data_IF_495565624166
#
_entry.id   IF_495565624166
#
_cell.length_a   1.000
_cell.length_b   1.000
_cell.length_c   1.000
_cell.angle_alpha   90.00
_cell.angle_beta   90.00
_cell.angle_gamma   90.00
#
_symmetry.space_group_name_H-M   'P 1'
#
loop_
_entity.id
_entity.type
_entity.pdbx_description
1 polymer ?
#
# COMPACT_ATOMS: atom_id res chain seq x y z
N UNK A 1 -7.56 0.12 -1.58
CA UNK A 1 -6.64 0.96 -2.99
C UNK A 1 -5.90 -0.28 -3.76
N UNK A 2 -5.89 -0.06 -5.24
CA UNK A 2 -5.01 -1.09 -6.46
C UNK A 2 -4.32 0.29 -6.44
N UNK A 3 -2.51 -0.47 -7.21
CA UNK A 3 -2.01 0.65 -8.38
C UNK A 3 -1.41 0.37 -9.39
N UNK A 4 -1.01 0.98 -10.18
CA UNK A 4 -0.16 0.53 -11.40
C UNK A 4 1.21 0.29 -11.31
N UNK A 5 1.66 -1.26 -11.77
CA UNK A 5 3.40 -1.14 -11.38
C UNK A 5 3.88 -0.06 -12.39
N UNK A 6 5.08 0.69 -11.74
CA UNK A 6 5.48 1.68 -12.92
C UNK A 6 6.64 0.60 -13.76
N UNK A 7 7.23 -0.29 -13.51
CA UNK A 7 8.11 -1.33 -14.43
C UNK A 7 6.83 -2.16 -15.49
N UNK A 8 6.45 -2.69 -15.32
CA UNK A 8 5.51 -3.62 -16.26
C UNK A 8 4.05 -2.96 -16.75
N UNK A 9 3.73 -2.00 -16.02
CA UNK A 9 2.43 -1.69 -16.48
C UNK A 9 1.49 -1.99 -15.97
N UNK A 10 1.31 -3.10 -15.58
CA UNK A 10 0.39 -4.44 -14.88
C UNK A 10 -0.74 -3.33 -13.75
N UNK A 11 -1.68 -3.29 -13.96
CA UNK A 11 -2.66 -2.94 -13.26
C UNK A 11 -3.77 -3.32 -12.08
N UNK A 12 -4.37 -2.69 -11.00
CA UNK A 12 -4.85 -3.45 -10.37
C UNK A 12 -4.00 -4.27 -9.13
N UNK A 13 -2.65 -3.81 -8.85
CA UNK A 13 -2.11 -4.52 -8.11
C UNK A 13 -2.24 -3.78 -6.63
N UNK A 14 -2.72 -4.87 -5.42
CA UNK A 14 -3.07 -4.60 -4.04
C UNK A 14 -2.08 -4.49 -3.33
N UNK A 15 -1.82 -3.84 -2.57
CA UNK A 15 -0.75 -3.46 -1.51
C UNK A 15 -0.51 -4.55 -0.75
N UNK A 16 0.96 -5.42 -0.87
CA UNK A 16 1.22 -6.12 0.20
C UNK A 16 1.69 -6.05 1.52
N UNK A 17 1.75 -4.65 1.92
CA UNK A 17 2.00 -3.89 3.53
C UNK A 17 1.49 -2.68 3.41
N UNK A 18 0.69 -2.27 4.19
CA UNK A 18 0.46 -1.05 4.63
C UNK A 18 1.10 -0.58 6.38
N UNK A 19 1.49 1.06 6.37
CA UNK A 19 2.10 1.43 7.82
C UNK A 19 1.37 2.70 7.55
N UNK A 20 0.91 3.01 8.88
CA UNK A 20 0.48 4.24 9.97
C UNK A 20 1.69 4.76 10.53
N UNK A 21 1.97 5.98 10.41
CA UNK A 21 2.58 7.02 10.89
C UNK A 21 2.31 8.32 11.17
N UNK A 22 1.62 8.28 12.60
CA UNK A 22 0.83 9.76 12.81
C UNK A 22 -0.26 10.25 11.37
N UNK A 23 -0.40 10.80 10.55
CA UNK A 23 -1.11 11.33 9.80
C UNK A 23 -0.46 11.01 8.34
N UNK A 24 0.41 9.71 8.42
CA UNK A 24 0.59 9.77 7.05
C UNK A 24 0.22 7.91 7.07
N UNK A 25 -0.07 7.95 5.93
CA UNK A 25 -0.15 6.31 5.63
C UNK A 25 0.69 5.62 4.17
N UNK A 26 1.41 4.76 4.50
CA UNK A 26 2.37 4.26 3.54
C UNK A 26 2.12 2.88 3.31
N UNK A 27 1.59 2.84 1.97
CA UNK A 27 1.33 1.26 1.02
C UNK A 27 2.58 0.81 0.14
N UNK A 28 2.73 -0.76 0.51
CA UNK A 28 3.91 -1.21 -0.18
C UNK A 28 3.59 -2.10 -1.11
N UNK A 29 4.24 -2.68 -2.55
CA UNK A 29 3.43 -2.71 -3.55
C UNK A 29 4.38 -4.13 -4.16
N UNK A 30 4.06 -4.92 -4.29
CA UNK A 30 4.56 -6.08 -5.14
C UNK A 30 4.05 -6.13 -6.54
N UNK A 31 5.16 -6.52 -7.92
CA UNK A 31 3.88 -7.01 -9.11
C UNK A 31 4.50 -8.18 -8.83
N UNK A 32 2.99 -8.60 -9.25
CA UNK A 32 2.94 -10.31 -9.26
C UNK A 32 3.63 -10.89 -10.74
N UNK A 33 3.63 -10.07 -12.03
CA UNK A 33 4.18 -9.86 -12.67
C UNK A 33 5.86 -9.85 -13.11
N UNK A 34 6.73 -8.83 -12.86
CA UNK A 34 8.09 -8.39 -12.86
C UNK A 34 8.71 -8.22 -11.67
N UNK A 35 7.52 -8.84 -10.79
CA UNK A 35 8.30 -8.66 -8.91
C UNK A 35 9.09 -7.03 -8.56
N UNK A 36 8.96 -6.65 -9.15
CA UNK A 36 9.31 -5.34 -8.69
C UNK A 36 8.51 -4.81 -7.99
N UNK A 37 9.06 -3.85 -7.06
CA UNK A 37 8.20 -3.57 -5.41
C UNK A 37 8.49 -1.78 -5.46
N UNK A 38 7.68 -1.46 -4.89
CA UNK A 38 7.44 0.17 -4.66
C UNK A 38 6.72 0.32 -3.56
N UNK A 39 7.03 2.01 -2.90
CA UNK A 39 5.93 2.51 -1.89
C UNK A 39 5.76 3.64 -2.89
N UNK A 40 4.32 3.61 -1.95
CA UNK A 40 3.47 5.42 -1.89
C UNK A 40 2.73 5.77 -0.58
N UNK A 41 3.33 7.06 -0.21
CA UNK A 41 2.86 7.53 0.68
C UNK A 41 1.63 8.82 0.77
N UNK A 42 0.90 8.66 1.40
CA UNK A 42 -0.74 9.60 1.01
C UNK A 42 -0.29 9.79 3.16
N UNK A 43 -1.21 11.33 2.80
CA UNK A 43 -1.45 11.83 3.84
C UNK A 43 -2.75 11.28 4.61
N UNK A 44 -2.78 10.48 5.35
CA UNK A 44 -4.44 9.83 6.11
C UNK A 44 -5.14 10.91 6.25
N UNK A 45 -5.00 12.33 6.26
CA UNK A 45 -6.07 13.48 6.53
C UNK A 45 -6.99 13.66 5.29
N UNK A 46 -6.31 13.38 3.68
CA UNK A 46 -7.09 13.38 3.00
C UNK A 46 -8.00 12.30 2.65
N UNK A 47 -7.71 10.88 2.99
CA UNK A 47 -8.25 9.82 2.49
C UNK A 47 -8.79 9.11 4.07
N UNK A 48 -9.93 9.38 4.35
CA UNK A 48 -10.75 9.12 5.63
C UNK A 48 -11.37 7.97 5.64
N UNK A 49 -11.43 7.06 4.71
CA UNK A 49 -12.23 5.24 4.01
C UNK A 49 -10.74 4.55 3.87
N UNK A 50 -10.20 4.08 4.78
CA UNK A 50 -9.42 2.96 4.30
C UNK A 50 -8.74 2.31 5.46
N UNK A 51 -9.05 2.11 6.71
CA UNK A 51 -8.13 1.93 8.05
C UNK A 51 -8.67 0.60 8.14
N UNK A 52 -8.03 -0.54 7.40
CA UNK A 52 -8.78 -1.88 7.23
C UNK A 52 -7.30 -1.73 8.56
N UNK A 53 -7.56 -1.99 10.10
CA UNK A 53 -7.21 -2.12 11.24
C UNK A 53 -6.28 -3.90 11.33
N UNK A 54 -5.42 -4.26 10.54
CA UNK A 54 -4.58 -5.61 10.62
C UNK A 54 -4.17 -5.44 12.12
N UNK A 55 -4.22 -5.43 12.97
CA UNK A 55 -3.59 -5.74 13.99
C UNK A 55 -2.92 -6.87 14.23
N UNK A 56 -0.95 -7.00 14.07
CA UNK A 56 -0.26 -7.42 14.73
C UNK A 56 -0.38 -8.17 15.62
N UNK A 57 -0.50 -9.57 15.91
CA UNK A 57 -0.83 -9.96 16.90
C UNK A 57 0.79 -10.14 17.65
N UNK A 58 0.92 -9.41 18.59
CA UNK A 58 1.96 -9.94 19.39
C UNK A 58 2.91 -11.33 19.62
N UNK A 59 3.69 -11.82 19.45
CA UNK A 59 4.15 -12.97 20.50
C UNK A 59 4.20 -13.17 21.35
#
# INVERSE_FOLDING_TARGET
>A
MTDTCPNCLERGIAPIASRHRGQHLAHGYRCPCCRHQWAVGRLATVYPTQTHTQIRKAA
#
